data_IF_222011788239
#
_entry.id   IF_222011788239
#
_cell.length_a   1.000
_cell.length_b   1.000
_cell.length_c   1.000
_cell.angle_alpha   90.00
_cell.angle_beta   90.00
_cell.angle_gamma   90.00
#
_symmetry.space_group_name_H-M   'P 1'
#
loop_
_entity.id
_entity.type
_entity.pdbx_description
1 polymer ?
#
# COMPACT_ATOMS: atom_id res chain seq x y z
N UNK A 1 48.39 -7.05 -29.75
CA UNK A 1 47.04 -6.23 -28.50
C UNK A 1 46.22 -5.17 -29.19
N UNK A 2 44.91 -6.01 -28.96
CA UNK A 2 43.99 -4.18 -29.73
C UNK A 2 43.67 -3.37 -28.80
N UNK A 3 43.34 -2.54 -28.70
CA UNK A 3 42.85 -1.09 -28.05
C UNK A 3 42.16 -1.98 -26.87
N UNK A 4 43.16 -1.12 -25.70
CA UNK A 4 42.67 -2.12 -24.23
C UNK A 4 41.70 -1.03 -23.78
N UNK A 5 40.25 -1.96 -23.36
CA UNK A 5 39.15 -1.17 -23.15
C UNK A 5 38.64 -1.65 -21.83
N UNK A 6 39.44 -2.37 -20.93
CA UNK A 6 39.26 -2.32 -19.48
C UNK A 6 40.08 -2.54 -19.07
N UNK A 7 40.71 -2.45 -17.87
CA UNK A 7 41.69 -2.95 -16.52
C UNK A 7 41.08 -3.39 -15.36
N UNK A 8 41.36 -4.48 -14.80
CA UNK A 8 41.03 -4.55 -13.41
C UNK A 8 42.65 -5.28 -12.85
N UNK A 9 42.66 -5.18 -11.19
CA UNK A 9 43.86 -5.75 -10.57
C UNK A 9 43.12 -5.75 -9.14
N UNK A 10 44.35 -6.76 -8.74
CA UNK A 10 43.94 -7.26 -7.71
C UNK A 10 44.97 -8.40 -6.84
N UNK A 11 45.66 -8.02 -5.73
CA UNK A 11 47.03 -8.33 -5.02
C UNK A 11 48.10 -7.80 -6.41
N UNK A 12 48.44 -9.18 -6.46
CA UNK A 12 49.72 -9.20 -7.46
C UNK A 12 49.61 -9.28 -8.92
N UNK A 13 48.55 -9.07 -9.14
CA UNK A 13 47.87 -9.84 -10.53
C UNK A 13 46.73 -8.49 -11.64
N UNK A 14 47.31 -8.39 -12.77
CA UNK A 14 46.50 -7.28 -13.08
C UNK A 14 46.11 -8.15 -14.24
N UNK A 15 44.95 -7.49 -15.52
CA UNK A 15 44.16 -7.97 -16.00
C UNK A 15 43.46 -7.36 -17.09
N UNK A 16 44.04 -7.47 -18.19
CA UNK A 16 43.52 -6.40 -19.18
C UNK A 16 42.63 -6.79 -20.15
N UNK A 17 41.77 -6.28 -20.70
CA UNK A 17 41.07 -6.83 -22.08
C UNK A 17 40.79 -5.95 -23.07
N UNK A 18 40.89 -6.40 -23.89
CA UNK A 18 41.62 -6.44 -25.29
C UNK A 18 39.64 -5.70 -26.03
N UNK A 19 39.75 -5.00 -27.26
CA UNK A 19 38.79 -4.95 -28.44
C UNK A 19 38.66 -6.03 -28.76
N UNK A 20 39.68 -6.99 -29.57
CA UNK A 20 39.97 -8.04 -30.21
C UNK A 20 39.17 -9.53 -29.22
N UNK A 21 39.09 -9.16 -27.72
CA UNK A 21 38.65 -10.64 -27.30
C UNK A 21 40.11 -11.23 -26.28
N UNK A 22 41.21 -10.16 -26.21
CA UNK A 22 42.38 -11.29 -25.50
C UNK A 22 42.36 -10.74 -24.26
N UNK A 23 41.92 -11.45 -23.43
CA UNK A 23 42.62 -11.27 -21.77
C UNK A 23 44.02 -11.25 -21.43
N UNK A 24 44.69 -10.20 -20.92
CA UNK A 24 46.08 -10.89 -20.69
C UNK A 24 46.23 -10.17 -19.43
N UNK A 25 46.94 -11.35 -18.83
CA UNK A 25 47.26 -11.69 -17.13
C UNK A 25 48.53 -11.43 -16.71
N UNK A 26 48.80 -9.96 -16.03
CA UNK A 26 49.92 -10.29 -15.66
C UNK A 26 50.27 -9.91 -14.10
N UNK A 27 51.68 -10.74 -14.29
CA UNK A 27 51.40 -11.03 -12.52
C UNK A 27 53.05 -10.32 -12.72
N UNK A 28 52.52 -9.03 -11.87
CA UNK A 28 53.84 -8.01 -11.08
C UNK A 28 54.80 -8.18 -11.02
N UNK A 29 54.72 -9.51 -9.89
CA UNK A 29 55.56 -10.47 -8.87
C UNK A 29 56.67 -11.09 -9.67
N UNK A 30 56.00 -11.81 -10.52
CA UNK A 30 56.96 -12.36 -11.68
C UNK A 30 57.23 -11.96 -12.65
N UNK A 31 56.96 -10.71 -13.55
CA UNK A 31 57.07 -10.09 -14.66
C UNK A 31 56.46 -10.50 -15.64
N UNK A 32 55.56 -11.92 -15.38
CA UNK A 32 55.25 -12.57 -16.76
C UNK A 32 53.71 -11.81 -17.31
N UNK A 33 53.62 -11.95 -17.97
CA UNK A 33 52.66 -11.60 -19.09
C UNK A 33 51.32 -12.95 -19.91
N UNK A 34 50.54 -13.31 -19.78
CA UNK A 34 49.91 -14.54 -20.24
C UNK A 34 48.58 -13.79 -21.23
N UNK A 35 49.06 -13.74 -22.60
CA UNK A 35 47.79 -13.46 -23.17
C UNK A 35 47.05 -14.48 -23.56
N UNK A 36 45.25 -14.44 -23.51
CA UNK A 36 44.61 -15.65 -24.01
C UNK A 36 43.69 -14.97 -24.78
N UNK A 37 43.63 -15.94 -25.54
CA UNK A 37 42.17 -15.51 -26.81
C UNK A 37 40.92 -16.20 -26.20
N UNK A 38 40.12 -15.08 -26.30
CA UNK A 38 38.77 -15.87 -25.42
C UNK A 38 37.50 -16.08 -26.77
N UNK A 39 38.04 -15.54 -27.82
CA UNK A 39 37.19 -15.74 -29.14
C UNK A 39 35.93 -15.11 -29.04
N UNK A 40 35.58 -14.43 -28.20
CA UNK A 40 34.36 -13.67 -28.08
C UNK A 40 34.32 -12.39 -28.66
N UNK A 41 35.19 -11.95 -29.04
CA UNK A 41 35.50 -10.43 -29.30
C UNK A 41 35.30 -9.04 -28.07
N UNK A 42 35.04 -8.14 -28.43
CA UNK A 42 35.52 -7.09 -27.59
C UNK A 42 34.76 -7.63 -26.14
N UNK A 43 36.02 -7.50 -25.01
CA UNK A 43 35.72 -7.62 -23.30
C UNK A 43 35.03 -5.91 -22.92
N UNK A 44 34.00 -5.73 -22.55
CA UNK A 44 33.40 -4.56 -22.44
C UNK A 44 33.99 -3.97 -20.76
N UNK A 45 33.92 -4.90 -19.85
CA UNK A 45 33.91 -4.92 -18.86
C UNK A 45 34.59 -6.03 -17.85
N UNK A 46 35.47 -5.85 -17.13
CA UNK A 46 36.55 -6.88 -15.99
C UNK A 46 35.89 -6.38 -14.67
N UNK A 47 35.81 -7.64 -13.96
CA UNK A 47 35.73 -7.48 -12.36
C UNK A 47 36.27 -8.75 -11.27
N UNK A 48 36.84 -8.56 -10.50
CA UNK A 48 37.14 -9.22 -9.76
C UNK A 48 36.27 -9.29 -8.11
N UNK A 49 36.33 -11.08 -8.11
CA UNK A 49 35.09 -11.43 -6.93
C UNK A 49 35.90 -10.81 -5.24
N UNK A 50 34.72 -10.62 -4.75
CA UNK A 50 35.12 -9.96 -3.75
C UNK A 50 36.27 -10.95 -2.43
N UNK A 51 36.44 -10.51 -1.38
CA UNK A 51 37.18 -11.37 -0.35
C UNK A 51 38.55 -11.59 -0.78
N UNK A 52 39.32 -11.96 0.56
CA UNK A 52 41.06 -12.10 0.58
C UNK A 52 40.81 -13.73 0.24
N UNK A 53 42.20 -13.49 -1.00
CA UNK A 53 42.18 -14.61 -1.42
C UNK A 53 41.80 -15.23 -2.75
N UNK A 54 40.32 -14.90 -2.76
CA UNK A 54 39.40 -14.90 -3.83
C UNK A 54 40.26 -14.45 -5.33
N UNK A 55 40.63 -15.41 -6.25
CA UNK A 55 41.63 -14.74 -7.33
C UNK A 55 40.11 -15.34 -8.65
N UNK A 56 38.96 -15.35 -8.45
CA UNK A 56 38.31 -15.54 -9.31
C UNK A 56 37.63 -14.00 -9.88
N UNK A 57 37.56 -13.93 -11.19
CA UNK A 57 37.56 -12.53 -12.24
C UNK A 57 36.19 -13.10 -13.15
N UNK A 58 35.55 -11.45 -13.00
CA UNK A 58 34.60 -11.69 -14.41
C UNK A 58 34.65 -11.04 -15.62
N UNK A 59 34.68 -11.65 -16.94
CA UNK A 59 34.53 -10.79 -17.90
C UNK A 59 32.95 -10.61 -18.57
N UNK A 60 32.77 -9.52 -19.10
CA UNK A 60 31.00 -9.74 -19.86
C UNK A 60 31.79 -9.11 -21.24
N UNK A 61 31.09 -9.81 -22.23
CA UNK A 61 31.86 -9.59 -24.19
C UNK A 61 29.86 -9.31 -24.08
N UNK A 62 30.16 -9.04 -25.43
CA UNK A 62 28.53 -8.62 -26.65
C UNK A 62 27.57 -10.06 -26.24
N UNK A 63 28.10 -10.75 -26.55
CA UNK A 63 27.14 -12.08 -26.24
C UNK A 63 26.85 -12.97 -25.42
N UNK A 64 27.56 -12.03 -23.77
CA UNK A 64 27.90 -13.28 -22.87
C UNK A 64 28.61 -13.05 -22.25
N UNK A 65 29.10 -13.41 -20.99
CA UNK A 65 29.66 -13.62 -19.74
C UNK A 65 30.35 -14.67 -19.10
N UNK A 66 31.89 -14.53 -18.58
CA UNK A 66 32.63 -15.65 -18.63
C UNK A 66 33.59 -15.50 -16.81
N UNK A 67 33.21 -16.34 -15.91
CA UNK A 67 33.87 -16.78 -15.03
C UNK A 67 34.90 -17.38 -15.14
N UNK A 68 36.63 -16.43 -14.67
CA UNK A 68 37.77 -17.42 -15.05
C UNK A 68 38.18 -17.20 -13.60
N UNK A 69 39.00 -18.09 -13.75
CA UNK A 69 40.42 -18.04 -12.55
C UNK A 69 41.68 -17.92 -12.69
N UNK A 70 42.05 -16.42 -11.88
CA UNK A 70 43.57 -16.02 -12.70
C UNK A 70 44.58 -16.97 -12.21
N UNK A 71 44.58 -17.45 -10.59
CA UNK A 71 45.44 -18.69 -10.69
C UNK A 71 46.11 -19.73 -11.38
N UNK A 72 44.91 -19.96 -11.96
CA UNK A 72 45.08 -21.39 -12.86
C UNK A 72 45.55 -20.90 -14.11
N UNK A 73 44.75 -19.33 -14.49
CA UNK A 73 44.64 -19.07 -15.86
C UNK A 73 43.63 -19.65 -16.66
N UNK A 74 42.78 -19.69 -16.15
CA UNK A 74 41.13 -21.02 -16.77
C UNK A 74 39.95 -19.81 -16.66
N UNK A 75 39.38 -20.62 -18.03
CA UNK A 75 37.79 -20.35 -17.74
C UNK A 75 37.16 -21.57 -16.70
N UNK A 76 36.38 -20.82 -16.03
CA UNK A 76 35.66 -21.71 -14.67
C UNK A 76 34.17 -22.17 -15.61
N UNK A 77 33.45 -20.91 -15.61
CA UNK A 77 32.34 -20.88 -16.31
C UNK A 77 31.62 -20.10 -17.55
N UNK A 78 31.00 -20.07 -18.04
CA UNK A 78 30.69 -19.36 -19.02
C UNK A 78 28.89 -19.02 -19.14
N UNK A 79 28.33 -18.18 -19.49
CA UNK A 79 27.20 -17.71 -20.31
C UNK A 79 27.38 -17.36 -21.45
N UNK A 80 26.36 -17.92 -22.47
CA UNK A 80 26.08 -17.56 -24.01
C UNK A 80 24.46 -16.84 -24.15
N UNK A 81 24.09 -15.61 -24.26
CA UNK A 81 23.11 -15.64 -25.06
C UNK A 81 22.44 -15.66 -26.19
N UNK A 82 21.63 -16.87 -26.39
CA UNK A 82 21.45 -17.97 -27.13
C UNK A 82 20.19 -18.63 -27.09
N UNK A 83 19.96 -19.96 -27.37
CA UNK A 83 19.02 -20.83 -27.18
C UNK A 83 18.29 -21.01 -25.89
N UNK A 84 19.23 -21.12 -24.51
CA UNK A 84 18.68 -21.14 -23.42
C UNK A 84 18.82 -19.52 -22.75
N UNK A 85 19.44 -18.54 -23.06
CA UNK A 85 19.31 -17.28 -22.56
C UNK A 85 18.50 -16.01 -23.67
N UNK A 86 17.68 -15.72 -23.36
CA UNK A 86 16.90 -15.16 -24.40
C UNK A 86 17.62 -13.71 -24.22
N UNK A 87 17.99 -12.80 -23.07
CA UNK A 87 18.23 -11.90 -22.59
C UNK A 87 19.92 -11.48 -23.19
N UNK A 88 19.79 -9.83 -23.16
CA UNK A 88 21.29 -9.68 -23.43
C UNK A 88 21.54 -9.17 -21.87
N UNK A 89 23.15 -9.22 -21.92
CA UNK A 89 23.57 -9.03 -20.59
C UNK A 89 24.07 -7.42 -20.74
N UNK A 90 23.56 -6.83 -20.01
CA UNK A 90 24.15 -4.69 -19.93
C UNK A 90 24.94 -5.00 -19.20
N UNK A 91 25.36 -5.16 -18.29
CA UNK A 91 26.70 -5.19 -17.15
C UNK A 91 26.50 -6.24 -16.22
N UNK A 92 27.94 -6.17 -15.39
CA UNK A 92 27.76 -7.66 -14.39
C UNK A 92 28.75 -6.67 -13.15
N UNK A 93 28.64 -7.62 -11.92
CA UNK A 93 29.01 -7.20 -10.80
C UNK A 93 28.94 -8.44 -9.67
N UNK A 94 29.74 -8.68 -8.47
CA UNK A 94 29.49 -9.28 -7.48
C UNK A 94 28.60 -9.64 -6.48
N UNK A 95 28.10 -10.20 -6.35
CA UNK A 95 27.07 -9.68 -4.65
C UNK A 95 27.84 -10.12 -3.81
N UNK A 96 28.19 -11.07 -4.21
CA UNK A 96 29.35 -12.43 -2.60
C UNK A 96 30.65 -12.81 -3.01
N UNK A 97 31.68 -13.58 -2.43
CA UNK A 97 32.48 -14.12 -3.49
C UNK A 97 32.39 -15.42 -4.26
N UNK A 98 31.22 -16.10 -4.26
CA UNK A 98 30.63 -17.09 -4.85
C UNK A 98 29.04 -16.88 -5.62
N UNK A 99 28.79 -15.61 -5.43
CA UNK A 99 27.56 -15.19 -6.51
C UNK A 99 28.20 -14.22 -7.88
N UNK A 100 27.28 -14.14 -8.59
CA UNK A 100 27.39 -12.64 -9.55
C UNK A 100 26.06 -12.50 -9.66
N UNK A 101 26.11 -11.36 -10.36
CA UNK A 101 24.73 -10.22 -10.26
C UNK A 101 24.83 -10.02 -11.93
N UNK A 102 23.73 -10.12 -12.74
CA UNK A 102 23.34 -9.67 -14.11
C UNK A 102 22.46 -8.58 -14.02
N UNK A 103 22.66 -8.10 -14.85
CA UNK A 103 21.60 -7.26 -15.24
C UNK A 103 21.59 -7.05 -16.78
N UNK A 104 20.33 -7.19 -17.00
CA UNK A 104 19.83 -7.74 -18.39
C UNK A 104 18.82 -6.81 -19.11
N UNK A 105 18.63 -6.48 -20.23
CA UNK A 105 17.90 -5.97 -21.15
C UNK A 105 16.29 -6.04 -20.70
N UNK A 106 15.95 -7.40 -20.53
CA UNK A 106 14.30 -7.60 -19.75
C UNK A 106 14.15 -6.25 -18.59
N UNK A 107 15.20 -5.87 -18.07
CA UNK A 107 14.68 -4.88 -17.26
C UNK A 107 14.83 -5.73 -15.62
N UNK A 108 15.16 -7.16 -16.08
CA UNK A 108 15.70 -7.65 -14.37
C UNK A 108 16.95 -7.55 -14.35
N UNK A 109 17.37 -8.45 -12.79
CA UNK A 109 18.51 -8.49 -12.11
C UNK A 109 18.63 -9.91 -11.80
N UNK A 110 20.10 -10.71 -12.33
CA UNK A 110 19.48 -11.98 -12.08
C UNK A 110 20.91 -12.26 -11.27
N UNK A 111 20.89 -13.01 -9.79
CA UNK A 111 21.75 -13.82 -9.22
C UNK A 111 21.94 -14.95 -9.30
N UNK A 112 23.60 -15.16 -10.15
CA UNK A 112 23.71 -16.43 -10.59
C UNK A 112 24.85 -16.78 -9.26
N UNK A 113 24.87 -18.22 -9.40
CA UNK A 113 26.15 -18.96 -8.68
C UNK A 113 27.56 -18.82 -9.83
N UNK A 114 28.07 -19.03 -9.27
CA UNK A 114 29.64 -19.75 -10.29
C UNK A 114 29.55 -20.56 -10.89
N UNK A 115 28.79 -21.08 -11.38
CA UNK A 115 28.73 -21.66 -12.50
C UNK A 115 27.48 -21.56 -13.41
N UNK A 116 27.57 -20.02 -13.67
CA UNK A 116 26.30 -19.36 -14.40
C UNK A 116 24.86 -19.84 -14.51
N UNK A 117 24.73 -20.43 -13.61
CA UNK A 117 23.15 -20.82 -13.22
C UNK A 117 22.41 -20.01 -12.31
N UNK A 118 21.28 -20.03 -12.40
CA UNK A 118 20.45 -18.92 -11.71
C UNK A 118 20.33 -19.64 -10.40
N UNK A 119 20.39 -18.64 -9.29
CA UNK A 119 20.44 -18.76 -7.70
C UNK A 119 19.12 -18.66 -7.42
N UNK A 120 18.20 -17.97 -8.48
CA UNK A 120 16.49 -17.72 -7.78
C UNK A 120 15.71 -18.89 -8.91
N UNK A 121 15.28 -19.38 -8.01
CA UNK A 121 14.07 -20.64 -8.27
C UNK A 121 12.83 -19.27 -8.00
N UNK A 122 11.80 -19.88 -9.54
CA UNK A 122 10.41 -19.46 -9.15
C UNK A 122 9.71 -20.01 -8.18
N UNK A 123 8.78 -19.61 -7.02
CA UNK A 123 8.32 -20.07 -6.09
C UNK A 123 7.43 -21.38 -6.51
N UNK A 124 6.66 -21.11 -7.68
CA UNK A 124 5.81 -22.10 -8.38
C UNK A 124 6.55 -23.44 -8.50
N UNK A 125 8.05 -23.41 -8.94
CA UNK A 125 9.07 -24.41 -8.71
C UNK A 125 9.69 -25.46 -7.94
N UNK A 126 9.23 -24.47 -6.28
CA UNK A 126 9.81 -24.87 -5.08
C UNK A 126 9.18 -25.97 -4.36
N UNK A 127 9.05 -27.08 -4.70
CA UNK A 127 8.89 -28.33 -3.31
C UNK A 127 9.53 -28.06 -2.03
N UNK A 128 8.15 -26.88 -1.62
CA UNK A 128 8.69 -26.59 -0.02
C UNK A 128 8.89 -28.11 0.34
N UNK A 129 9.41 -28.14 1.95
CA UNK A 129 9.07 -29.31 2.56
C UNK A 129 7.67 -29.23 3.36
N UNK A 130 7.80 -27.77 3.45
CA UNK A 130 5.78 -27.83 4.11
C UNK A 130 5.15 -26.85 3.28
N UNK A 131 3.83 -27.61 2.98
CA UNK A 131 2.80 -26.31 1.74
C UNK A 131 2.61 -25.30 2.41
N UNK A 132 3.01 -23.89 2.20
CA UNK A 132 2.41 -22.86 3.04
C UNK A 132 1.52 -22.16 1.87
N UNK A 133 0.46 -21.57 2.36
CA UNK A 133 -0.66 -20.98 1.83
C UNK A 133 -0.30 -20.09 1.28
N UNK A 134 -0.50 -19.82 -0.19
CA UNK A 134 -0.46 -18.80 -0.76
C UNK A 134 -1.41 -18.86 -1.69
N UNK A 135 -2.39 -17.87 -1.81
CA UNK A 135 -3.20 -18.09 -2.60
C UNK A 135 -3.11 -17.56 -4.30
N UNK A 136 -1.96 -16.70 -4.31
CA UNK A 136 -1.34 -16.12 -5.39
C UNK A 136 0.08 -16.95 -6.42
N UNK A 137 0.17 -18.59 -5.56
CA UNK A 137 1.01 -19.61 -6.24
C UNK A 137 0.63 -19.90 -7.42
N UNK A 138 -1.01 -20.64 -7.84
CA UNK A 138 -1.56 -20.84 -8.62
C UNK A 138 -1.42 -19.39 -10.12
N UNK A 139 -1.76 -19.98 -10.82
CA UNK A 139 -2.33 -19.41 -12.17
C UNK A 139 -3.33 -18.18 -12.18
N UNK A 140 -3.60 -17.28 -12.03
CA UNK A 140 -4.74 -16.09 -11.70
C UNK A 140 -6.44 -16.67 -12.29
N UNK A 141 -6.62 -17.44 -12.83
CA UNK A 141 -7.64 -17.77 -12.95
C UNK A 141 -7.97 -19.54 -12.31
N UNK A 142 -6.80 -19.99 -11.46
CA UNK A 142 -7.34 -20.74 -10.46
C UNK A 142 -7.61 -20.29 -9.13
N UNK A 143 -6.61 -19.29 -8.94
CA UNK A 143 -6.95 -18.59 -7.73
C UNK A 143 -8.27 -18.06 -7.77
N UNK A 144 -8.66 -17.05 -8.62
CA UNK A 144 -10.12 -16.62 -8.75
C UNK A 144 -10.72 -17.97 -8.41
N UNK A 145 -10.74 -18.90 -9.08
CA UNK A 145 -11.77 -20.27 -8.76
C UNK A 145 -11.62 -21.16 -7.55
N UNK A 146 -10.42 -20.91 -6.87
CA UNK A 146 -9.93 -21.44 -5.56
C UNK A 146 -11.15 -20.28 -4.45
N UNK A 147 -10.61 -18.61 -4.88
CA UNK A 147 -11.71 -17.82 -3.97
C UNK A 147 -13.20 -17.91 -4.02
N UNK A 148 -13.94 -18.47 -5.72
CA UNK A 148 -15.23 -19.14 -5.83
C UNK A 148 -15.69 -19.87 -5.13
N UNK A 149 -14.67 -20.79 -5.00
CA UNK A 149 -15.33 -22.11 -4.02
C UNK A 149 -15.46 -21.60 -2.65
N UNK A 150 -14.16 -20.89 -2.30
CA UNK A 150 -14.38 -20.88 -0.40
C UNK A 150 -15.45 -19.72 0.01
N UNK A 151 -16.00 -18.89 -1.79
CA UNK A 151 -17.36 -17.66 -1.12
C UNK A 151 -18.43 -18.75 -0.88
N UNK A 152 -18.64 -19.48 -2.29
CA UNK A 152 -19.82 -20.40 -3.01
C UNK A 152 -19.71 -21.90 -1.98
N UNK A 153 -21.08 -21.35 -1.38
CA UNK A 153 -21.42 -22.95 -0.56
C UNK A 153 -22.24 -23.58 -1.32
N UNK A 154 -22.42 -25.07 -1.73
CA UNK A 154 -23.61 -25.61 -2.49
C UNK A 154 -24.40 -25.61 -1.32
N UNK A 155 -25.54 -25.04 -1.73
CA UNK A 155 -27.30 -25.27 -0.88
C UNK A 155 -27.53 -26.65 -0.95
N UNK A 156 -27.48 -27.25 0.36
CA UNK A 156 -28.24 -28.43 0.47
C UNK A 156 -26.86 -29.83 0.33
N UNK A 157 -25.66 -29.79 0.24
CA UNK A 157 -24.21 -30.76 0.62
C UNK A 157 -23.63 -30.51 1.50
N UNK A 158 -23.00 -31.39 2.48
CA UNK A 158 -22.68 -31.82 3.27
C UNK A 158 -21.11 -31.23 3.16
N UNK A 159 -20.57 -29.83 4.11
CA UNK A 159 -19.81 -28.96 3.19
C UNK A 159 -18.54 -29.98 3.45
N UNK A 160 -17.58 -30.14 1.97
CA UNK A 160 -16.44 -30.31 2.32
C UNK A 160 -15.25 -29.63 1.42
N UNK A 161 -14.18 -29.52 1.79
CA UNK A 161 -13.07 -28.83 1.22
C UNK A 161 -12.71 -29.46 0.20
N UNK A 162 -13.17 -30.09 -0.71
CA UNK A 162 -13.09 -31.34 -1.50
C UNK A 162 -13.22 -30.87 -2.77
N UNK A 163 -11.85 -30.16 -3.85
CA UNK A 163 -12.27 -29.71 -5.14
C UNK A 163 -12.95 -30.48 -6.12
N UNK A 164 -12.06 -32.04 -6.05
CA UNK A 164 -12.82 -33.19 -6.72
C UNK A 164 -13.84 -32.87 -7.13
N UNK A 165 -15.22 -32.80 -6.69
CA UNK A 165 -16.50 -32.48 -6.99
C UNK A 165 -16.92 -31.02 -7.77
N UNK A 166 -16.02 -30.55 -7.68
CA UNK A 166 -16.09 -29.47 -8.70
C UNK A 166 -15.39 -29.46 -10.24
N UNK A 167 -16.33 -29.44 -10.95
CA UNK A 167 -16.57 -29.50 -12.52
C UNK A 167 -15.60 -28.27 -13.34
N UNK A 168 -14.23 -28.54 -12.99
CA UNK A 168 -13.34 -27.49 -13.33
C UNK A 168 -12.72 -27.78 -14.87
N UNK A 169 -12.72 -26.64 -15.67
CA UNK A 169 -12.60 -27.29 -16.90
C UNK A 169 -10.93 -27.49 -17.70
N UNK A 170 -10.06 -27.29 -16.46
CA UNK A 170 -8.57 -27.23 -16.76
C UNK A 170 -8.13 -28.55 -16.26
N UNK A 171 -6.26 -28.33 -16.41
CA UNK A 171 -5.91 -29.94 -16.32
C UNK A 171 -5.86 -29.78 -14.57
N UNK A 172 -5.91 -31.56 -15.19
CA UNK A 172 -5.64 -32.22 -13.28
C UNK A 172 -5.07 -31.52 -12.57
N UNK A 173 -3.92 -31.50 -13.07
CA UNK A 173 -2.34 -31.05 -12.19
C UNK A 173 -2.74 -29.75 -11.68
N UNK A 174 -3.71 -29.07 -11.83
CA UNK A 174 -4.36 -27.43 -11.24
C UNK A 174 -5.48 -27.68 -10.18
N UNK A 175 -6.37 -28.76 -10.36
CA UNK A 175 -7.16 -29.43 -9.66
C UNK A 175 -6.17 -29.92 -8.40
N UNK A 176 -4.92 -30.43 -8.54
CA UNK A 176 -4.19 -30.95 -7.24
C UNK A 176 -3.54 -29.48 -6.73
N UNK A 177 -2.83 -29.13 -7.12
CA UNK A 177 -2.45 -27.67 -6.94
C UNK A 177 -2.89 -26.83 -6.07
N UNK A 178 -4.77 -26.82 -6.34
CA UNK A 178 -5.66 -26.28 -5.66
C UNK A 178 -5.66 -26.59 -4.47
N UNK A 179 -6.28 -27.98 -4.39
CA UNK A 179 -6.16 -29.05 -3.40
C UNK A 179 -5.05 -28.94 -2.30
N UNK A 180 -3.62 -28.99 -2.81
CA UNK A 180 -2.60 -28.71 -1.50
C UNK A 180 -2.52 -27.76 -1.34
N UNK A 181 -3.08 -26.69 -1.53
CA UNK A 181 -3.19 -24.76 -1.41
C UNK A 181 -4.64 -25.20 -0.05
N UNK A 182 -5.54 -26.08 -0.17
CA UNK A 182 -6.68 -26.22 0.65
C UNK A 182 -6.03 -26.92 1.50
N UNK A 183 -5.15 -27.82 1.54
CA UNK A 183 -4.51 -28.78 2.71
C UNK A 183 -3.77 -27.86 3.76
N UNK A 184 -3.15 -26.60 2.92
CA UNK A 184 -1.98 -25.81 3.50
C UNK A 184 -2.73 -25.03 4.68
N UNK A 185 -3.91 -24.64 4.29
CA UNK A 185 -4.75 -24.04 5.52
C UNK A 185 -4.64 -24.72 6.80
N UNK A 186 -4.58 -23.61 8.10
CA UNK A 186 -4.97 -24.57 9.53
C UNK A 186 -6.08 -24.96 9.94
N UNK A 187 -5.92 -25.39 10.66
CA UNK A 187 -7.22 -26.39 11.26
C UNK A 187 -8.36 -25.72 11.43
N UNK A 188 -7.66 -24.75 12.60
CA UNK A 188 -8.73 -23.62 12.56
C UNK A 188 -9.52 -22.59 12.04
N UNK A 189 -8.43 -22.49 10.41
CA UNK A 189 -9.67 -21.91 8.98
C UNK A 189 -10.15 -23.06 9.02
N UNK A 190 -10.00 -24.46 8.44
CA UNK A 190 -10.75 -25.05 8.25
C UNK A 190 -12.07 -25.79 8.85
N UNK A 191 -11.74 -25.42 10.03
CA UNK A 191 -12.99 -25.76 11.39
C UNK A 191 -14.09 -24.78 10.49
N UNK A 192 -13.97 -23.38 10.76
CA UNK A 192 -14.41 -21.96 10.73
C UNK A 192 -15.54 -22.66 9.46
N UNK A 193 -14.28 -22.48 8.32
CA UNK A 193 -14.86 -23.14 6.76
C UNK A 193 -16.20 -23.98 7.08
N UNK A 194 -15.93 -25.42 7.62
CA UNK A 194 -16.79 -26.45 7.91
C UNK A 194 -17.88 -25.97 8.75
N UNK A 195 -18.01 -25.02 9.82
CA UNK A 195 -19.24 -24.42 10.60
C UNK A 195 -20.45 -24.42 9.72
N UNK A 196 -21.89 -25.22 9.84
CA UNK A 196 -23.37 -24.42 8.86
C UNK A 196 -23.13 -23.54 9.64
N UNK A 197 -23.02 -22.93 10.63
CA UNK A 197 -23.20 -21.80 11.07
C UNK A 197 -22.82 -20.65 10.43
N UNK A 198 -22.03 -20.21 10.36
CA UNK A 198 -21.27 -19.21 9.48
C UNK A 198 -21.65 -18.44 8.38
N UNK A 199 -21.53 -17.51 8.82
CA UNK A 199 -22.65 -16.79 8.13
C UNK A 199 -21.79 -16.06 6.70
N UNK A 200 -22.45 -16.26 5.54
CA UNK A 200 -22.11 -15.61 4.43
C UNK A 200 -21.10 -14.30 4.99
N UNK A 201 -21.01 -13.35 5.05
CA UNK A 201 -20.72 -12.22 5.97
C UNK A 201 -19.37 -12.30 6.47
N UNK A 202 -19.28 -13.18 7.81
CA UNK A 202 -17.79 -14.01 8.27
C UNK A 202 -17.49 -14.83 7.44
N UNK A 203 -17.54 -15.12 6.09
CA UNK A 203 -16.83 -16.02 5.39
C UNK A 203 -16.42 -15.24 4.27
N UNK A 204 -17.03 -14.45 3.86
CA UNK A 204 -16.85 -13.09 2.80
C UNK A 204 -15.57 -12.18 3.46
N UNK A 205 -15.25 -12.25 4.44
CA UNK A 205 -14.10 -11.19 5.88
C UNK A 205 -13.20 -12.06 6.28
N UNK A 206 -13.25 -13.35 5.76
CA UNK A 206 -11.87 -14.72 6.45
C UNK A 206 -11.37 -14.93 4.81
N UNK A 207 -12.14 -14.70 3.84
CA UNK A 207 -11.43 -15.09 2.63
C UNK A 207 -10.58 -13.70 2.03
N UNK A 208 -11.28 -12.55 2.29
CA UNK A 208 -10.73 -11.49 2.50
C UNK A 208 -9.43 -11.32 2.67
N UNK A 209 -9.32 -11.78 4.20
CA UNK A 209 -8.01 -11.74 4.74
C UNK A 209 -7.22 -13.04 4.28
N UNK A 210 -8.01 -14.03 4.06
CA UNK A 210 -6.63 -15.11 3.93
C UNK A 210 -6.29 -14.64 2.08
N UNK A 211 -6.62 -14.04 1.66
CA UNK A 211 -5.98 -13.38 -0.22
C UNK A 211 -5.74 -12.28 0.30
N UNK A 212 -5.35 -11.33 1.57
CA UNK A 212 -5.09 -9.97 1.93
C UNK A 212 -5.29 -8.90 0.89
N UNK A 213 -6.61 -9.50 0.62
CA UNK A 213 -7.32 -8.12 -0.60
C UNK A 213 -7.85 -7.03 -0.08
N UNK A 214 -7.19 -5.92 0.47
CA UNK A 214 -7.47 -4.77 1.43
C UNK A 214 -8.86 -3.93 1.13
N UNK A 215 -9.00 -4.20 0.16
CA UNK A 215 -10.14 -3.45 -0.78
C UNK A 215 -11.52 -4.20 -0.10
N UNK A 216 -11.62 -5.95 -0.18
CA UNK A 216 -12.54 -6.39 0.19
C UNK A 216 -12.59 -6.56 1.43
N UNK A 217 -11.84 -6.42 2.45
CA UNK A 217 -11.40 -6.29 4.06
C UNK A 217 -12.52 -5.29 4.38
N UNK A 218 -12.08 -4.24 3.68
CA UNK A 218 -13.07 -2.68 4.07
C UNK A 218 -14.54 -2.67 3.92
N UNK A 219 -14.65 -2.79 2.80
CA UNK A 219 -16.29 -3.00 1.87
C UNK A 219 -17.17 -4.09 2.75
N UNK A 220 -16.05 -5.36 3.50
CA UNK A 220 -16.82 -6.31 3.92
C UNK A 220 -16.91 -5.71 5.82
N UNK A 221 -15.99 -5.51 6.20
CA UNK A 221 -16.04 -4.46 7.11
C UNK A 221 -17.21 -3.35 7.37
N UNK A 222 -17.28 -2.73 6.76
CA UNK A 222 -18.31 -1.58 7.01
C UNK A 222 -19.79 -2.32 6.29
N UNK A 223 -19.87 -3.24 5.27
CA UNK A 223 -21.12 -3.92 5.25
C UNK A 223 -21.74 -4.72 6.48
N UNK A 224 -20.41 -5.44 7.27
CA UNK A 224 -21.00 -5.89 8.39
C UNK A 224 -21.24 -5.21 9.39
N UNK A 225 -20.86 -4.27 9.91
CA UNK A 225 -21.15 -2.91 10.67
C UNK A 225 -22.40 -2.44 10.19
N UNK A 226 -22.78 -2.06 9.12
CA UNK A 226 -24.33 -1.86 8.96
C UNK A 226 -25.40 -2.63 8.69
N UNK A 227 -24.97 -4.14 8.38
CA UNK A 227 -25.94 -4.71 8.17
C UNK A 227 -26.59 -5.24 9.52
N UNK A 228 -25.12 -5.74 10.53
CA UNK A 228 -25.83 -6.00 12.27
C UNK A 228 -25.93 -4.41 12.79
N UNK A 229 -26.15 -3.51 12.73
CA UNK A 229 -26.86 -2.55 13.14
C UNK A 229 -28.41 -2.14 12.36
N UNK A 230 -28.97 -2.78 10.65
CA UNK A 230 -29.89 -2.76 10.42
C UNK A 230 -30.55 -4.18 11.52
N UNK A 231 -30.07 -4.88 11.56
CA UNK A 231 -30.54 -6.29 11.57
C UNK A 231 -30.94 -6.11 13.82
N UNK A 232 -30.05 -5.40 14.61
CA UNK A 232 -30.44 -4.65 15.98
C UNK A 232 -31.57 -3.83 15.96
N UNK A 233 -31.88 -3.47 15.46
CA UNK A 233 -32.87 -2.41 14.66
C UNK A 233 -34.28 -2.93 14.46
N UNK A 234 -34.16 -3.84 14.15
CA UNK A 234 -35.38 -4.41 13.26
C UNK A 234 -35.77 -5.32 14.93
N UNK A 235 -34.28 -6.30 15.49
CA UNK A 235 -34.59 -7.19 16.79
C UNK A 235 -35.03 -6.17 18.07
N UNK A 236 -35.04 -4.45 17.98
CA UNK A 236 -35.21 -3.75 18.81
C UNK A 236 -37.09 -3.37 18.16
N UNK A 237 -37.23 -3.52 17.32
CA UNK A 237 -38.83 -2.85 17.31
C UNK A 237 -39.88 -4.14 17.37
N UNK A 238 -39.29 -5.19 17.17
CA UNK A 238 -39.98 -6.44 17.67
C UNK A 238 -39.86 -6.94 19.47
N UNK A 239 -38.88 -6.18 19.60
CA UNK A 239 -38.99 -6.49 21.45
C UNK A 239 -39.43 -5.50 22.33
N UNK A 240 -40.32 -4.28 21.35
CA UNK A 240 -40.72 -2.84 21.84
C UNK A 240 -42.81 -4.16 22.43
N UNK A 241 -42.90 -4.80 22.29
CA UNK A 241 -44.49 -4.94 22.66
C UNK A 241 -44.23 -5.83 23.42
N UNK A 242 -42.97 -6.45 23.97
CA UNK A 242 -42.71 -7.80 25.46
C UNK A 242 -42.02 -6.99 25.77
N UNK A 243 -42.00 -6.80 27.31
CA UNK A 243 -41.49 -5.61 28.43
C UNK A 243 -39.90 -6.11 28.65
N UNK A 244 -39.01 -5.33 29.16
CA UNK A 244 -37.62 -5.52 29.25
C UNK A 244 -36.42 -6.69 29.03
N UNK A 245 -36.03 -5.97 28.06
CA UNK A 245 -34.89 -6.65 27.71
C UNK A 245 -33.33 -5.99 27.93
N UNK A 246 -32.85 -6.58 28.97
CA UNK A 246 -31.65 -5.73 29.26
C UNK A 246 -30.51 -4.68 28.37
N UNK A 247 -29.85 -3.33 28.61
CA UNK A 247 -28.99 -3.24 27.98
C UNK A 247 -28.13 -3.91 27.84
N UNK A 248 -27.04 -3.56 26.51
CA UNK A 248 -25.82 -4.26 26.13
C UNK A 248 -25.81 -5.16 25.05
N UNK A 249 -25.89 -4.48 23.93
CA UNK A 249 -24.99 -4.86 22.96
C UNK A 249 -24.68 -4.14 22.25
N UNK A 250 -23.97 -2.86 22.75
CA UNK A 250 -23.38 -1.64 22.19
C UNK A 250 -22.60 -2.35 20.98
N UNK A 251 -23.34 -2.10 19.80
CA UNK A 251 -22.66 -2.92 18.58
C UNK A 251 -21.22 -1.11 18.68
N UNK A 252 -20.04 -2.10 18.52
CA UNK A 252 -19.00 -0.96 18.41
C UNK A 252 -18.92 -0.08 17.11
N UNK A 253 -18.50 1.52 17.39
CA UNK A 253 -18.97 2.30 16.08
C UNK A 253 -17.64 1.39 15.08
N UNK A 254 -17.98 2.07 13.76
CA UNK A 254 -16.94 2.00 12.56
C UNK A 254 -15.65 2.60 13.73
N UNK A 255 -14.54 2.16 12.72
CA UNK A 255 -13.17 2.26 13.51
C UNK A 255 -13.22 3.58 12.70
N UNK A 256 -11.76 4.34 12.89
CA UNK A 256 -11.48 5.93 12.95
C UNK A 256 -11.24 6.02 11.03
N UNK A 257 -10.83 4.78 10.47
CA UNK A 257 -10.23 4.23 9.64
C UNK A 257 -11.81 4.75 8.19
N UNK A 258 -12.20 4.27 8.61
CA UNK A 258 -13.63 4.71 7.84
C UNK A 258 -14.52 6.48 7.17
N UNK A 259 -13.65 7.39 8.78
CA UNK A 259 -13.74 8.49 8.44
C UNK A 259 -15.48 9.09 7.93
N UNK A 260 -15.95 9.46 6.52
CA UNK A 260 -17.29 9.53 6.18
C UNK A 260 -18.17 8.51 6.52
N UNK A 261 -17.90 7.13 6.38
CA UNK A 261 -18.08 6.16 6.62
C UNK A 261 -18.67 5.66 7.86
N UNK A 262 -18.69 6.42 8.99
CA UNK A 262 -18.88 6.49 10.52
C UNK A 262 -19.98 7.46 10.47
N UNK A 263 -20.93 7.26 11.85
CA UNK A 263 -21.90 7.49 12.55
C UNK A 263 -21.78 9.15 12.37
N UNK A 264 -22.73 9.87 12.57
CA UNK A 264 -22.74 11.25 12.10
C UNK A 264 -22.31 11.47 13.63
N UNK A 265 -22.93 11.13 14.90
CA UNK A 265 -23.20 11.40 16.08
C UNK A 265 -21.66 10.90 16.26
N UNK A 266 -21.12 9.98 16.31
CA UNK A 266 -19.44 9.32 16.66
C UNK A 266 -18.66 10.09 16.05
N UNK A 267 -18.72 10.14 14.62
CA UNK A 267 -17.58 10.84 13.71
C UNK A 267 -17.97 13.07 14.43
N UNK A 268 -18.77 13.79 14.64
CA UNK A 268 -18.97 14.96 15.44
C UNK A 268 -18.43 14.76 16.76
N UNK A 269 -18.65 13.56 17.54
CA UNK A 269 -18.00 13.61 19.09
C UNK A 269 -16.60 13.51 18.58
N UNK A 270 -16.11 12.60 17.93
CA UNK A 270 -14.76 12.44 17.50
C UNK A 270 -13.71 13.45 16.82
N UNK A 271 -14.30 14.29 15.95
CA UNK A 271 -13.73 15.48 15.35
C UNK A 271 -13.84 16.49 17.01
N UNK A 272 -14.62 16.62 17.39
CA UNK A 272 -14.81 17.15 18.94
C UNK A 272 -13.12 17.35 19.19
N UNK A 273 -13.51 16.03 19.83
CA UNK A 273 -11.89 15.55 20.58
C UNK A 273 -11.01 15.97 20.06
N UNK A 274 -10.70 15.54 18.62
CA UNK A 274 -9.44 16.15 17.84
C UNK A 274 -9.25 17.10 18.27
N UNK A 275 -9.79 18.35 17.91
CA UNK A 275 -10.00 20.12 18.09
C UNK A 275 -9.33 20.13 19.37
N UNK A 276 -10.18 19.43 20.72
CA UNK A 276 -9.66 19.95 22.16
C UNK A 276 -8.32 19.51 22.33
N UNK A 277 -7.93 18.67 21.73
CA UNK A 277 -6.11 17.80 21.77
C UNK A 277 -5.38 19.20 21.17
N UNK A 278 -5.98 19.70 19.39
CA UNK A 278 -5.60 20.57 19.28
C UNK A 278 -5.21 21.84 20.32
N UNK A 279 -6.37 22.11 20.77
CA UNK A 279 -6.45 22.93 21.40
C UNK A 279 -5.82 23.16 22.84
N UNK A 280 -5.38 22.36 23.24
CA UNK A 280 -4.42 22.36 24.45
C UNK A 280 -2.70 22.49 23.85
N UNK A 281 -2.75 21.76 22.72
CA UNK A 281 -1.55 21.81 22.23
C UNK A 281 -1.42 23.39 21.18
N UNK A 282 -1.80 24.63 21.41
CA UNK A 282 -1.70 25.81 20.75
C UNK A 282 -0.68 26.03 21.07
N UNK A 283 0.45 26.88 20.19
CA UNK A 283 1.57 27.50 20.19
C UNK A 283 1.66 28.71 19.48
N UNK A 284 1.21 28.84 18.32
CA UNK A 284 0.94 29.93 16.98
C UNK A 284 -0.19 30.72 17.10
N UNK A 285 -0.31 31.59 16.88
CA UNK A 285 -1.77 32.02 16.23
C UNK A 285 -2.62 31.44 15.21
N UNK A 286 -2.16 30.69 14.13
CA UNK A 286 -2.27 30.02 13.10
C UNK A 286 -3.53 29.03 13.65
N UNK A 287 -2.82 28.13 14.79
CA UNK A 287 -3.22 27.26 15.16
C UNK A 287 -4.73 27.55 16.18
N UNK A 288 -4.34 28.67 16.56
CA UNK A 288 -5.80 29.23 17.31
C UNK A 288 -6.94 29.50 16.21
N UNK A 289 -6.07 30.35 15.28
CA UNK A 289 -7.14 30.31 14.23
C UNK A 289 -8.03 28.96 13.73
N UNK A 290 -6.77 27.91 13.14
CA UNK A 290 -7.44 26.49 12.51
C UNK A 290 -8.08 25.82 13.75
N UNK A 291 -8.17 25.87 14.87
CA UNK A 291 -9.12 25.48 15.62
C UNK A 291 -10.56 26.40 15.92
N UNK A 292 -10.46 27.85 15.93
CA UNK A 292 -11.85 28.57 15.69
C UNK A 292 -12.31 27.97 15.03
N UNK A 293 -11.70 28.40 13.92
CA UNK A 293 -12.22 27.70 12.50
C UNK A 293 -13.17 26.09 12.57
N UNK A 294 -12.48 25.15 12.66
CA UNK A 294 -12.78 24.15 12.90
C UNK A 294 -14.08 23.94 14.12
N UNK A 295 -14.20 24.87 15.27
CA UNK A 295 -15.10 24.76 16.49
C UNK A 295 -16.36 25.45 16.04
N UNK A 296 -16.31 26.11 15.00
CA UNK A 296 -17.41 27.55 14.13
C UNK A 296 -18.01 26.15 12.96
N UNK A 297 -17.43 25.56 12.43
CA UNK A 297 -18.19 24.21 11.68
C UNK A 297 -18.53 23.02 12.80
N UNK A 298 -17.74 23.16 13.94
CA UNK A 298 -18.55 21.82 14.80
C UNK A 298 -19.66 22.80 15.93
N UNK A 299 -19.39 23.40 15.40
CA UNK A 299 -21.28 24.23 16.35
C UNK A 299 -21.04 25.03 17.64
N UNK A 300 -20.14 24.54 17.90
CA UNK A 300 -19.52 25.27 19.17
C UNK A 300 -19.19 26.32 19.42
N UNK A 301 -20.05 27.48 19.22
CA UNK A 301 -19.81 29.20 19.11
C UNK A 301 -19.21 29.47 20.25
N UNK A 302 -19.84 28.92 21.19
CA UNK A 302 -19.19 29.28 22.63
C UNK A 302 -17.60 29.05 23.19
N UNK A 303 -17.41 27.95 22.79
CA UNK A 303 -15.39 28.08 23.11
C UNK A 303 -14.60 29.12 21.77
N UNK A 304 -15.62 28.82 20.38
CA UNK A 304 -14.92 29.35 19.47
C UNK A 304 -15.22 31.10 19.49
N UNK A 305 -16.07 31.54 20.18
CA UNK A 305 -15.91 33.15 21.12
C UNK A 305 -14.41 33.21 22.14
N UNK A 306 -14.68 32.52 22.71
CA UNK A 306 -13.95 32.45 24.17
C UNK A 306 -12.42 32.64 23.35
N UNK A 307 -11.73 31.83 22.19
CA UNK A 307 -10.59 31.49 21.89
C UNK A 307 -10.10 33.22 20.71
N UNK A 308 -11.43 33.86 20.29
CA UNK A 308 -11.27 34.71 19.40
C UNK A 308 -10.74 35.87 20.50
N UNK A 309 -11.18 35.76 21.58
CA UNK A 309 -10.97 37.09 22.50
C UNK A 309 -9.65 36.88 23.31
N UNK A 310 -9.04 35.42 23.21
CA UNK A 310 -7.63 35.69 23.75
C UNK A 310 -6.61 35.89 23.04
N UNK A 311 -7.21 35.92 21.33
CA UNK A 311 -6.30 36.89 20.92
C UNK A 311 -5.73 38.17 21.39
N UNK A 312 -3.98 38.50 21.28
CA UNK A 312 -3.69 39.62 22.20
C UNK A 312 -3.83 40.86 20.98
N UNK A 313 -3.63 41.96 21.87
CA UNK A 313 -3.82 43.20 21.33
C UNK A 313 -2.84 43.58 20.19
N UNK A 314 -1.59 42.58 20.47
CA UNK A 314 -0.33 43.12 19.43
C UNK A 314 -0.58 42.84 18.00
N UNK A 315 -1.76 41.43 18.00
CA UNK A 315 -1.91 40.89 16.62
C UNK A 315 -2.68 41.88 15.57
N UNK A 316 -2.34 42.02 14.01
CA UNK A 316 -2.80 42.94 13.25
C UNK A 316 -3.94 42.45 12.60
N UNK A 317 -4.70 41.04 13.53
CA UNK A 317 -5.86 40.43 13.12
C UNK A 317 -7.11 40.62 14.36
N UNK A 318 -6.47 41.30 15.49
CA UNK A 318 -7.30 41.39 16.72
C UNK A 318 -8.63 42.10 17.09
N UNK A 319 -8.70 43.32 16.23
CA UNK A 319 -9.67 43.79 15.69
C UNK A 319 -10.97 42.68 14.53
N UNK A 320 -10.31 42.18 13.90
CA UNK A 320 -11.16 41.37 12.85
C UNK A 320 -11.59 40.18 13.89
N UNK A 321 -10.81 39.60 14.78
CA UNK A 321 -11.14 38.60 15.60
C UNK A 321 -12.46 38.81 16.75
N UNK A 322 -12.34 39.83 17.19
CA UNK A 322 -13.35 40.96 17.75
C UNK A 322 -14.64 40.94 17.52
N UNK A 323 -14.77 41.44 15.78
CA UNK A 323 -15.64 41.75 15.02
C UNK A 323 -16.39 40.26 15.19
N UNK A 324 -15.05 39.53 14.72
CA UNK A 324 -16.25 38.06 14.38
C UNK A 324 -16.41 37.47 15.41
N UNK A 325 -16.02 37.62 16.58
CA UNK A 325 -16.79 37.22 17.87
C UNK A 325 -18.24 37.42 18.62
N UNK A 326 -18.03 39.04 18.30
CA UNK A 326 -19.85 39.56 18.03
C UNK A 326 -20.61 39.21 16.78
N UNK A 327 -20.23 39.43 15.52
CA UNK A 327 -20.79 38.47 14.37
C UNK A 327 -21.32 37.16 15.35
N UNK A 328 -20.39 36.24 15.37
CA UNK A 328 -21.29 34.68 16.25
C UNK A 328 -22.06 35.28 16.89
N UNK A 329 -21.75 35.65 17.85
CA UNK A 329 -22.60 35.82 19.13
C UNK A 329 -24.16 36.20 18.96
N UNK A 330 -24.41 37.62 18.21
CA UNK A 330 -25.53 38.20 17.37
C UNK A 330 -26.30 37.72 16.02
N UNK A 331 -25.47 36.49 15.72
CA UNK A 331 -26.55 35.63 14.49
C UNK A 331 -27.42 35.24 14.94
N UNK A 332 -27.77 34.67 15.95
CA UNK A 332 -28.48 33.63 16.58
C UNK A 332 -30.04 34.40 16.77
N UNK A 333 -30.01 35.83 16.21
CA UNK A 333 -31.53 36.88 16.75
C UNK A 333 -32.15 37.23 15.96
N UNK A 334 -31.49 37.28 14.48
CA UNK A 334 -32.59 38.17 13.69
C UNK A 334 -32.81 37.82 12.44
N UNK A 335 -34.10 37.54 11.63
CA UNK A 335 -33.71 37.12 10.15
C UNK A 335 -33.30 37.79 9.43
N UNK A 336 -33.55 39.26 9.17
CA UNK A 336 -32.63 40.16 8.45
C UNK A 336 -31.13 40.11 8.04
N UNK A 337 -30.95 40.08 9.55
CA UNK A 337 -28.61 40.10 9.60
C UNK A 337 -28.93 38.53 8.97
N UNK A 338 -29.75 37.61 8.95
CA UNK A 338 -29.21 35.93 8.11
C UNK A 338 -29.47 36.33 6.64
N UNK A 339 -29.97 36.87 5.95
CA UNK A 339 -29.95 37.92 4.94
C UNK A 339 -28.83 38.59 4.49
N UNK A 340 -28.33 39.33 4.85
CA UNK A 340 -27.09 40.13 4.84
C UNK A 340 -26.02 39.73 4.91
N UNK A 341 -26.11 38.21 5.62
CA UNK A 341 -24.31 37.49 6.03
C UNK A 341 -24.47 36.77 4.95
N UNK A 342 -25.64 35.99 4.22
CA UNK A 342 -25.27 34.91 2.82
C UNK A 342 -25.24 35.93 1.82
N UNK A 343 -25.50 36.81 1.93
CA UNK A 343 -24.64 37.63 0.81
C UNK A 343 -23.28 38.08 0.45
N UNK A 344 -23.19 38.41 2.14
CA UNK A 344 -21.94 38.61 2.51
C UNK A 344 -21.07 37.21 1.70
N UNK A 345 -21.34 36.74 2.63
CA UNK A 345 -20.48 34.75 2.44
C UNK A 345 -20.58 34.83 0.88
N UNK A 346 -21.53 34.67 -0.09
CA UNK A 346 -21.62 34.30 -1.19
C UNK A 346 -20.67 35.44 -1.80
N UNK A 347 -20.40 36.45 -1.75
CA UNK A 347 -19.56 37.61 -1.98
C UNK A 347 -17.94 37.05 -1.96
N UNK A 348 -17.70 36.73 -0.50
CA UNK A 348 -16.54 36.09 -0.23
C UNK A 348 -16.15 35.30 -0.75
N UNK A 349 -16.97 34.10 -1.34
CA UNK A 349 -17.06 33.21 -2.24
C UNK A 349 -16.92 32.90 -3.64
N UNK A 350 -17.20 34.11 -4.06
CA UNK A 350 -16.92 35.01 -5.46
C UNK A 350 -15.75 35.28 -5.92
N UNK A 351 -15.36 36.07 -4.56
CA UNK A 351 -13.59 36.69 -4.51
C UNK A 351 -12.73 35.69 -4.43
N UNK A 352 -12.80 34.43 -3.85
CA UNK A 352 -11.93 33.16 -3.96
C UNK A 352 -11.32 32.82 -2.12
N UNK A 353 -11.90 33.60 -1.04
CA UNK A 353 -12.28 33.80 0.00
C UNK A 353 -13.35 32.38 0.58
N UNK A 354 -13.21 30.78 0.23
CA UNK A 354 -14.21 29.80 -0.09
C UNK A 354 -14.00 29.63 2.10
N UNK A 355 -13.14 29.48 2.48
CA UNK A 355 -13.32 29.09 4.11
C UNK A 355 -14.09 30.10 4.46
N UNK A 356 -13.76 31.39 4.67
CA UNK A 356 -14.80 32.38 5.60
C UNK A 356 -16.36 32.39 5.03
N UNK A 357 -16.16 32.42 3.66
CA UNK A 357 -17.76 31.96 3.36
C UNK A 357 -18.47 31.07 3.38
N UNK A 358 -18.01 29.61 3.58
CA UNK A 358 -18.45 28.62 4.15
C UNK A 358 -18.88 29.01 5.61
N UNK A 359 -17.84 29.47 6.51
CA UNK A 359 -18.72 29.11 7.89
C UNK A 359 -19.34 30.32 8.03
N UNK A 360 -19.41 31.32 7.62
CA UNK A 360 -20.67 32.36 7.70
C UNK A 360 -22.60 31.48 7.65
N UNK A 361 -22.22 30.57 6.02
CA UNK A 361 -23.56 29.90 5.94
C UNK A 361 -23.72 28.92 7.28
N UNK A 362 -22.29 28.39 7.43
CA UNK A 362 -22.51 27.31 8.77
C UNK A 362 -23.51 28.02 10.04
N UNK A 363 -23.32 29.26 10.48
CA UNK A 363 -23.85 29.85 10.89
C UNK A 363 -24.91 30.52 11.39
N UNK A 364 -25.45 30.00 9.65
CA UNK A 364 -27.10 30.56 9.30
C UNK A 364 -27.98 29.27 9.62
N UNK A 365 -27.17 28.33 9.94
CA UNK A 365 -27.50 27.01 9.76
C UNK A 365 -28.11 26.49 8.39
N UNK A 366 -27.26 27.25 7.03
CA UNK A 366 -27.14 27.19 5.89
C UNK A 366 -25.86 26.37 5.12
N UNK A 367 -25.81 24.77 6.32
CA UNK A 367 -24.80 24.09 5.75
C UNK A 367 -24.54 23.26 4.80
N UNK A 368 -26.35 23.23 3.86
CA UNK A 368 -26.27 22.69 2.97
C UNK A 368 -26.02 23.54 1.36
N UNK A 369 -26.25 24.51 1.99
CA UNK A 369 -25.65 25.63 0.68
C UNK A 369 -24.11 25.93 0.28
N UNK A 370 -23.49 25.83 1.95
CA UNK A 370 -22.36 25.56 2.29
C UNK A 370 -21.51 24.50 0.92
N UNK A 371 -21.92 22.85 1.61
CA UNK A 371 -21.20 22.16 0.64
C UNK A 371 -21.73 22.15 -0.60
N UNK A 372 -22.60 22.68 -1.19
CA UNK A 372 -23.00 22.88 -2.99
C UNK A 372 -22.12 24.10 -3.27
N UNK A 373 -21.75 25.10 -2.22
CA UNK A 373 -20.73 25.96 -2.65
C UNK A 373 -19.34 25.60 -2.88
N UNK A 374 -19.26 24.62 -1.51
CA UNK A 374 -17.59 23.29 -1.66
C UNK A 374 -17.39 22.20 -2.62
N UNK A 375 -18.67 22.24 -3.37
CA UNK A 375 -18.65 21.21 -4.59
C UNK A 375 -18.56 21.52 -5.51
N UNK A 376 -19.15 22.85 -6.15
CA UNK A 376 -18.99 23.79 -7.34
C UNK A 376 -17.21 24.10 -7.44
N UNK A 377 -16.85 24.19 -6.18
CA UNK A 377 -15.43 24.49 -6.55
C UNK A 377 -14.23 23.41 -6.29
N UNK A 378 -15.07 22.39 -6.23
CA UNK A 378 -13.77 21.35 -6.25
C UNK A 378 -14.06 20.41 -4.87
N UNK A 379 -14.05 20.84 -4.00
CA UNK A 379 -13.70 20.48 -2.29
C UNK A 379 -14.62 19.72 -2.02
N UNK A 380 -14.64 18.66 -2.53
CA UNK A 380 -15.71 17.31 -2.39
C UNK A 380 -15.31 16.72 -1.22
N UNK A 381 -14.04 16.78 -0.28
CA UNK A 381 -13.63 16.61 0.52
C UNK A 381 -14.07 17.01 2.38
N UNK A 382 -13.94 18.29 1.87
CA UNK A 382 -14.81 19.32 2.61
C UNK A 382 -16.00 19.28 2.52
N UNK A 383 -16.45 19.49 1.32
CA UNK A 383 -18.09 19.57 1.94
C UNK A 383 -18.67 17.99 2.21
N UNK A 384 -18.00 16.49 2.08
CA UNK A 384 -18.64 15.49 2.98
C UNK A 384 -18.24 15.47 3.99
N UNK A 385 -17.30 16.09 4.80
CA UNK A 385 -16.83 16.38 6.38
C UNK A 385 -17.78 17.27 6.81
N UNK A 386 -18.11 18.52 6.33
CA UNK A 386 -19.19 19.66 6.58
C UNK A 386 -20.19 18.69 6.78
N UNK A 387 -20.84 17.93 6.06
CA UNK A 387 -22.01 17.29 5.57
C UNK A 387 -22.40 16.30 6.87
N UNK A 388 -21.37 15.53 7.03
CA UNK A 388 -21.09 14.46 7.88
C UNK A 388 -21.35 15.86 9.65
N UNK A 389 -20.70 16.48 9.48
CA UNK A 389 -20.77 16.87 10.95
C UNK A 389 -21.59 17.92 11.66
N UNK A 390 -22.61 18.84 10.68
CA UNK A 390 -24.45 19.43 10.49
C UNK A 390 -25.26 19.48 9.74
N UNK A 391 -25.07 18.31 8.83
CA UNK A 391 -26.40 17.78 8.46
C UNK A 391 -26.91 15.95 9.42
#
# INVERSE_FOLDING_TARGET
>A
MGSITCIAWKGDILVLGDVDGNLNFWDLKARVSRGIPTHRGWVRKIRFAPGKGNQKLIAIYNDGAEVWDTKEVQMVSSLRSGRNVSFRILDVDWCTSDKVILASDDGCIRVLEMTMKPACFRMDEQELSEPVWCPYLPPPRASLALKAFLLHQPWDNKYSLDISFINYPENENIKNMLQDQLYSLSNDVKKLLLDPEFTLLQRCLLVSRLYGDESELHFWTVAAHYLHTYSGNKSLTIKAEDGFASQENWISPLDICYDILCENSYFQKFQLERVNIQEVKRSNYDHTRKCTDQLLLLGQTDRAVQLLLETSAENPYYYCDSLKACLVTTVTSSGPSQSTIKLVATNMIANGKLAEGVQLLCLIDKAADACRYLQTYGEWNRAAWLAKVRL
#
